data_IF_517516349231
#
_entry.id   IF_517516349231
#
_cell.length_a   1.000
_cell.length_b   1.000
_cell.length_c   1.000
_cell.angle_alpha   90.00
_cell.angle_beta   90.00
_cell.angle_gamma   90.00
#
_symmetry.space_group_name_H-M   'P 1'
#
loop_
_entity.id
_entity.type
_entity.pdbx_description
1 polymer ?
#
# COMPACT_ATOMS: atom_id res chain seq x y z
N UNK A 1 -4.50 5.75 -7.35
CA UNK A 1 -3.54 5.58 -6.61
C UNK A 1 -4.20 4.99 -5.02
N UNK A 2 -5.27 5.10 -4.39
CA UNK A 2 -5.81 4.62 -3.31
C UNK A 2 -7.47 4.03 -3.78
N UNK A 3 -7.87 3.93 -5.10
CA UNK A 3 -9.18 3.76 -5.79
C UNK A 3 -10.49 4.50 -4.69
N UNK A 4 -10.43 5.63 -4.71
CA UNK A 4 -11.93 6.48 -4.14
C UNK A 4 -12.17 7.08 -5.31
N UNK A 5 -13.79 6.52 -5.50
CA UNK A 5 -14.64 7.01 -6.15
C UNK A 5 -14.53 8.15 -6.73
N UNK A 6 -14.75 8.57 -4.93
CA UNK A 6 -15.45 10.46 -5.41
C UNK A 6 -13.67 11.25 -5.48
N UNK A 7 -12.62 10.93 -6.15
CA UNK A 7 -11.48 11.39 -6.42
C UNK A 7 -11.50 12.61 -6.74
N UNK A 8 -12.00 13.16 -8.40
CA UNK A 8 -12.13 14.21 -8.24
C UNK A 8 -13.42 15.28 -8.08
N UNK A 9 -14.33 15.10 -7.34
CA UNK A 9 -14.96 15.93 -6.32
C UNK A 9 -14.31 16.23 -5.32
N UNK A 10 -13.31 15.75 -4.35
CA UNK A 10 -12.66 15.54 -3.22
C UNK A 10 -11.53 16.39 -3.99
N UNK A 11 -10.79 16.31 -4.74
CA UNK A 11 -9.80 17.00 -5.01
C UNK A 11 -10.23 18.72 -5.20
N UNK A 12 -11.51 18.79 -5.68
CA UNK A 12 -12.02 20.09 -6.47
C UNK A 12 -12.40 20.82 -5.41
N UNK A 13 -13.06 19.99 -4.24
CA UNK A 13 -13.26 21.03 -3.52
C UNK A 13 -12.30 21.43 -1.95
N UNK A 14 -11.12 20.35 -1.95
CA UNK A 14 -10.18 20.50 -1.39
C UNK A 14 -9.41 21.63 -2.11
N UNK A 15 -9.13 21.95 -3.34
CA UNK A 15 -8.51 23.03 -4.04
C UNK A 15 -9.44 24.24 -3.60
N UNK A 16 -10.62 24.45 -4.06
CA UNK A 16 -11.27 25.24 -3.27
C UNK A 16 -11.11 25.85 -2.08
N UNK A 17 -11.25 25.32 -1.13
CA UNK A 17 -10.53 25.26 0.45
C UNK A 17 -9.96 26.41 0.85
N UNK A 18 -8.80 25.64 0.08
CA UNK A 18 -7.43 25.76 0.03
C UNK A 18 -7.06 27.18 -0.54
N UNK A 19 -8.00 27.99 -1.10
CA UNK A 19 -8.15 29.39 -1.65
C UNK A 19 -8.62 30.23 -0.69
N UNK A 20 -9.24 29.72 0.75
CA UNK A 20 -10.01 30.49 1.40
C UNK A 20 -9.40 30.66 2.83
N UNK A 21 -8.87 28.92 2.85
CA UNK A 21 -7.90 28.95 4.30
C UNK A 21 -7.13 27.85 4.47
N UNK A 22 -6.17 27.73 4.96
CA UNK A 22 -4.93 26.71 4.41
C UNK A 22 -5.73 25.72 5.46
N UNK A 23 -5.47 24.30 4.88
CA UNK A 23 -5.47 23.07 5.93
C UNK A 23 -4.70 22.84 6.64
N UNK A 24 -4.65 22.96 7.63
CA UNK A 24 -3.68 22.46 8.54
C UNK A 24 -3.17 21.15 9.63
N UNK A 25 -4.63 20.69 9.71
CA UNK A 25 -5.07 19.60 10.61
C UNK A 25 -5.45 18.34 10.07
N UNK A 26 -4.95 17.30 10.05
CA UNK A 26 -5.75 16.19 9.62
C UNK A 26 -6.94 15.98 10.29
N UNK A 27 -7.41 16.49 11.36
CA UNK A 27 -9.17 16.90 11.52
C UNK A 27 -9.87 17.61 10.34
N UNK A 28 -9.56 19.03 10.06
CA UNK A 28 -10.06 19.56 8.98
C UNK A 28 -10.17 18.95 8.00
N UNK A 29 -9.17 18.73 7.25
CA UNK A 29 -9.03 17.45 5.87
C UNK A 29 -9.39 16.51 5.84
N UNK A 30 -10.19 15.75 7.05
CA UNK A 30 -11.20 14.41 7.20
C UNK A 30 -12.94 15.34 7.32
N UNK A 31 -12.99 16.07 8.12
CA UNK A 31 -14.19 16.92 8.09
C UNK A 31 -14.53 17.37 6.74
N UNK A 32 -13.83 17.92 5.83
CA UNK A 32 -14.07 18.90 4.46
C UNK A 32 -14.77 16.72 3.99
N UNK A 33 -13.87 16.00 3.98
CA UNK A 33 -13.93 14.52 3.18
C UNK A 33 -15.64 14.42 3.53
N UNK A 34 -15.53 14.06 4.84
CA UNK A 34 -16.94 13.66 5.45
C UNK A 34 -18.00 14.10 4.72
N UNK A 35 -17.93 15.66 5.07
CA UNK A 35 -19.27 16.37 4.46
C UNK A 35 -19.04 16.01 2.84
N UNK A 36 -18.76 15.89 2.01
CA UNK A 36 -18.71 15.56 0.37
C UNK A 36 -19.22 14.11 0.72
N UNK A 37 -18.68 13.01 1.57
CA UNK A 37 -19.19 11.75 1.13
C UNK A 37 -20.10 11.16 1.95
N UNK A 38 -20.91 12.34 3.26
CA UNK A 38 -22.19 12.04 3.93
C UNK A 38 -23.24 11.82 3.64
N UNK A 39 -23.66 12.17 2.07
CA UNK A 39 -24.74 11.58 1.48
C UNK A 39 -24.79 10.72 0.50
N UNK A 40 -23.37 9.77 0.79
CA UNK A 40 -22.94 8.56 -0.47
C UNK A 40 -22.12 7.26 0.12
N UNK A 41 -22.06 7.24 1.17
CA UNK A 41 -21.18 5.87 2.10
C UNK A 41 -22.00 5.07 2.72
N UNK A 42 -22.52 3.94 2.46
CA UNK A 42 -22.57 2.98 3.31
C UNK A 42 -21.35 1.52 3.40
N UNK A 43 -20.50 2.51 3.96
CA UNK A 43 -19.18 1.83 4.47
C UNK A 43 -18.77 1.34 5.49
N UNK A 44 -17.78 0.33 5.83
CA UNK A 44 -17.13 -0.01 6.81
C UNK A 44 -16.04 1.06 7.47
N UNK A 45 -15.29 1.05 6.41
CA UNK A 45 -14.17 2.26 6.89
C UNK A 45 -14.89 3.63 6.72
N UNK A 46 -13.90 4.50 7.59
CA UNK A 46 -14.05 6.21 7.23
C UNK A 46 -14.34 7.15 6.07
N UNK A 47 -15.17 7.69 5.82
CA UNK A 47 -15.10 7.97 4.69
C UNK A 47 -13.45 8.79 3.86
N UNK A 48 -12.85 9.14 4.82
CA UNK A 48 -11.53 9.95 4.99
C UNK A 48 -10.16 9.06 4.41
N UNK A 49 -10.09 7.42 4.58
CA UNK A 49 -9.32 6.43 4.91
C UNK A 49 -8.80 6.46 3.74
N UNK A 50 -9.36 6.25 2.39
CA UNK A 50 -8.63 6.13 1.49
C UNK A 50 -8.13 7.50 0.66
N UNK A 51 -8.69 8.47 1.15
CA UNK A 51 -7.54 9.75 0.70
C UNK A 51 -6.52 10.22 2.07
N UNK A 52 -6.57 9.47 2.74
CA UNK A 52 -5.18 9.72 3.92
C UNK A 52 -4.51 8.73 3.28
N UNK A 53 -4.87 7.55 3.05
CA UNK A 53 -4.03 6.61 1.85
C UNK A 53 -3.22 7.08 0.78
N UNK A 54 -4.01 7.38 -0.10
CA UNK A 54 -3.49 8.17 -1.16
C UNK A 54 -2.92 9.17 -1.07
N UNK A 55 -3.01 10.40 0.04
CA UNK A 55 -1.84 10.97 0.50
C UNK A 55 -0.42 10.78 1.08
N UNK A 56 -0.65 9.87 1.76
CA UNK A 56 0.60 8.81 2.28
C UNK A 56 1.34 8.09 1.34
N UNK A 57 0.60 7.54 0.32
CA UNK A 57 1.58 6.99 -0.39
C UNK A 57 2.29 8.23 -1.23
N UNK A 58 1.67 9.10 -1.61
CA UNK A 58 2.33 10.21 -2.85
C UNK A 58 3.16 11.36 -2.38
N UNK A 59 2.91 11.43 -0.38
CA UNK A 59 3.96 12.19 -0.47
C UNK A 59 5.19 11.48 0.06
N UNK A 60 5.01 10.28 0.48
CA UNK A 60 5.86 8.78 0.78
C UNK A 60 6.89 8.53 -0.64
N UNK A 61 6.17 8.82 -1.51
CA UNK A 61 6.56 7.99 -3.03
C UNK A 61 6.92 6.40 -2.39
N UNK A 62 5.70 5.85 -2.14
CA UNK A 62 6.05 4.75 -1.74
C UNK A 62 5.99 4.01 -2.72
N UNK A 63 5.28 3.96 -3.51
CA UNK A 63 5.11 2.87 -4.98
C UNK A 63 6.37 3.10 -5.78
N UNK A 64 6.86 4.07 -5.54
CA UNK A 64 8.60 4.64 -6.52
C UNK A 64 9.51 3.93 -5.90
N UNK A 65 10.10 4.42 -4.60
CA UNK A 65 10.80 3.53 -3.77
C UNK A 65 10.61 2.09 -3.84
N UNK A 66 9.56 1.39 -3.52
CA UNK A 66 9.48 0.29 -4.25
C UNK A 66 9.68 -0.36 -5.79
N UNK A 67 9.43 0.10 -6.51
CA UNK A 67 9.86 0.19 -8.08
C UNK A 67 11.42 -0.12 -7.81
N UNK A 68 11.77 1.26 -6.92
CA UNK A 68 13.55 1.43 -7.36
C UNK A 68 14.17 0.14 -6.32
N UNK A 69 13.46 -0.17 -4.97
CA UNK A 69 14.41 -0.77 -4.54
C UNK A 69 13.82 -2.20 -4.93
N UNK A 70 12.94 -3.04 -5.48
CA UNK A 70 13.21 -4.18 -5.56
C UNK A 70 14.12 -4.98 -6.49
N UNK A 71 14.67 -4.48 -7.82
CA UNK A 71 15.63 -4.73 -8.14
C UNK A 71 17.27 -4.73 -8.18
N UNK A 72 16.95 -4.14 -6.79
CA UNK A 72 18.45 -4.23 -5.99
C UNK A 72 18.66 -5.27 -5.35
N UNK A 73 17.46 -5.74 -5.04
CA UNK A 73 17.53 -6.47 -3.72
C UNK A 73 18.11 -8.15 -3.92
N UNK A 74 18.14 -8.64 -4.83
CA UNK A 74 18.99 -9.68 -5.59
C UNK A 74 20.50 -9.91 -5.57
N UNK A 75 21.09 -8.24 -5.62
CA UNK A 75 22.10 -8.30 -5.41
C UNK A 75 22.91 -8.02 -4.45
N UNK A 76 22.25 -8.11 -3.33
CA UNK A 76 22.00 -7.80 -2.04
C UNK A 76 22.63 -8.93 -1.25
N UNK A 77 21.62 -10.34 -1.81
CA UNK A 77 21.45 -11.82 -1.42
C UNK A 77 23.08 -12.38 -2.25
N UNK A 78 23.39 -13.37 -1.21
CA UNK A 78 23.85 -14.50 -1.74
C UNK A 78 23.38 -15.59 -1.93
N UNK A 79 24.01 -16.55 -2.74
CA UNK A 79 23.22 -17.69 -3.26
C UNK A 79 22.95 -18.62 -2.04
N UNK A 80 21.18 -18.72 -2.62
CA UNK A 80 20.68 -19.59 -1.33
C UNK A 80 20.34 -18.71 -0.15
N UNK A 81 20.56 -17.32 -0.22
CA UNK A 81 19.93 -16.47 0.67
C UNK A 81 18.60 -15.94 0.48
N UNK A 82 17.88 -15.84 1.33
CA UNK A 82 15.96 -15.37 1.05
C UNK A 82 15.60 -13.84 1.53
N UNK A 83 15.07 -13.66 0.83
CA UNK A 83 14.40 -12.25 0.43
C UNK A 83 12.72 -12.52 1.62
N UNK A 84 12.68 -11.62 2.12
CA UNK A 84 10.94 -11.76 2.25
C UNK A 84 10.24 -10.17 2.51
N UNK A 85 9.25 -10.06 1.84
CA UNK A 85 8.65 -8.56 1.92
C UNK A 85 7.21 -8.60 2.43
N UNK A 86 6.72 -7.85 3.10
CA UNK A 86 5.45 -7.46 3.55
C UNK A 86 4.98 -7.00 3.18
N UNK A 87 3.67 -6.40 2.94
CA UNK A 87 3.07 -5.54 2.15
C UNK A 87 1.61 -4.88 2.66
N UNK A 88 1.00 -3.89 2.81
CA UNK A 88 -0.13 -4.05 3.55
C UNK A 88 -1.47 -3.45 2.16
N UNK A 89 -1.22 -3.54 1.29
CA UNK A 89 -2.19 -2.98 -0.08
C UNK A 89 -1.90 -4.02 -0.89
N UNK A 90 -2.88 -3.70 -1.52
CA UNK A 90 -3.00 -4.83 -3.16
C UNK A 90 -2.17 -4.92 -3.69
N UNK A 91 -2.06 -2.98 -4.11
CA UNK A 91 -0.81 -2.59 -5.33
C UNK A 91 0.56 -2.92 -4.80
N UNK A 92 0.99 -3.16 -3.52
CA UNK A 92 2.60 -3.33 -3.47
C UNK A 92 2.53 -4.87 -3.59
N UNK A 93 1.45 -5.37 -2.92
CA UNK A 93 1.84 -7.11 -3.24
C UNK A 93 1.56 -7.18 -4.40
N UNK A 94 0.73 -7.07 -5.11
CA UNK A 94 1.14 -7.27 -6.99
C UNK A 94 2.74 -7.09 -7.33
N UNK A 95 2.91 -5.75 -7.02
CA UNK A 95 4.16 -4.89 -7.74
C UNK A 95 5.22 -6.29 -6.91
N UNK A 96 5.81 -6.37 -5.74
CA UNK A 96 6.42 -7.84 -5.28
C UNK A 96 5.81 -9.08 -5.96
N UNK A 97 4.73 -9.54 -6.05
CA UNK A 97 4.64 -10.24 -6.74
C UNK A 97 4.85 -10.16 -8.07
N UNK A 98 4.87 -9.92 -9.15
CA UNK A 98 5.12 -9.75 -10.77
C UNK A 98 6.16 -9.39 -10.76
N UNK A 99 7.43 -9.10 -9.47
CA UNK A 99 8.59 -9.16 -9.85
C UNK A 99 9.23 -10.42 -9.55
N UNK A 100 8.48 -11.23 -8.25
CA UNK A 100 9.39 -12.35 -7.96
C UNK A 100 9.07 -13.25 -9.13
N UNK A 101 7.98 -13.25 -9.99
CA UNK A 101 7.64 -13.85 -11.01
C UNK A 101 8.64 -13.37 -12.24
N UNK A 102 8.96 -12.37 -12.65
CA UNK A 102 9.99 -11.99 -13.42
C UNK A 102 11.32 -12.02 -13.23
N UNK A 103 11.89 -12.43 -11.72
CA UNK A 103 12.81 -12.94 -11.30
C UNK A 103 13.08 -14.17 -11.63
N UNK A 104 11.99 -15.30 -10.88
CA UNK A 104 12.22 -16.40 -11.49
C UNK A 104 12.18 -17.13 -12.99
N UNK A 105 11.37 -16.47 -13.76
CA UNK A 105 11.70 -16.29 -15.42
C UNK A 105 13.28 -16.40 -15.63
N UNK A 106 13.70 -15.22 -14.73
CA UNK A 106 15.03 -14.66 -15.24
C UNK A 106 16.59 -16.21 -14.17
N UNK A 107 15.72 -16.41 -13.72
CA UNK A 107 16.72 -17.74 -12.81
C UNK A 107 17.70 -17.26 -11.73
N UNK A 108 16.90 -15.85 -11.12
CA UNK A 108 17.84 -15.53 -10.34
C UNK A 108 17.01 -15.23 -9.10
N UNK A 109 16.05 -15.51 -8.81
CA UNK A 109 15.11 -16.16 -7.65
C UNK A 109 14.43 -17.20 -7.92
N UNK A 110 13.63 -17.83 -6.67
CA UNK A 110 12.53 -18.85 -7.07
C UNK A 110 11.66 -18.61 -5.78
N UNK A 111 10.26 -18.25 -5.91
CA UNK A 111 9.54 -18.49 -4.91
C UNK A 111 9.65 -19.52 -3.90
N UNK A 112 9.59 -19.06 -2.48
CA UNK A 112 9.33 -20.18 -1.44
C UNK A 112 7.88 -20.33 -1.19
N UNK A 113 6.62 -19.10 -0.90
CA UNK A 113 5.28 -19.31 -1.67
C UNK A 113 4.52 -18.95 -2.82
N UNK A 114 3.53 -19.62 -3.36
CA UNK A 114 3.20 -19.21 -3.86
C UNK A 114 1.78 -18.21 -4.03
N UNK A 115 1.10 -18.40 -2.84
CA UNK A 115 0.00 -17.36 -2.04
C UNK A 115 0.80 -16.55 -0.65
N UNK A 116 0.35 -15.58 -0.73
CA UNK A 116 1.14 -14.56 0.48
C UNK A 116 0.78 -15.50 1.61
N UNK A 117 1.88 -15.28 2.25
CA UNK A 117 1.07 -15.65 4.32
C UNK A 117 0.47 -14.56 4.61
N UNK A 118 -0.40 -14.67 5.41
CA UNK A 118 -1.24 -14.18 6.11
C UNK A 118 -1.71 -14.04 7.46
N UNK A 119 -1.65 -13.14 7.90
CA UNK A 119 -1.59 -13.36 9.61
C UNK A 119 -2.62 -14.12 10.37
N UNK A 120 -2.24 -14.88 11.34
CA UNK A 120 -2.90 -15.62 11.76
C UNK A 120 -4.24 -15.04 12.89
N UNK A 121 -5.21 -15.99 13.21
CA UNK A 121 -6.11 -15.12 14.43
C UNK A 121 -5.51 -14.43 15.43
N UNK A 122 -4.16 -15.25 15.75
CA UNK A 122 -3.52 -14.89 17.04
C UNK A 122 -2.88 -13.28 16.91
N UNK A 123 -2.34 -12.85 15.59
CA UNK A 123 -1.63 -11.92 15.33
C UNK A 123 -2.63 -10.80 14.96
N UNK A 124 -4.09 -10.95 14.72
CA UNK A 124 -5.24 -10.28 14.43
C UNK A 124 -5.68 -9.65 15.79
N UNK A 125 -5.74 -10.49 17.32
CA UNK A 125 -6.31 -10.32 18.07
C UNK A 125 -4.96 -9.17 18.96
N UNK A 126 -4.33 -9.24 18.83
CA UNK A 126 -2.64 -8.41 19.33
C UNK A 126 -2.90 -7.34 18.33
N UNK A 127 -2.79 -7.14 17.19
CA UNK A 127 -2.96 -5.65 16.38
C UNK A 127 -4.02 -5.86 15.35
N UNK A 128 -5.28 -4.85 15.42
CA UNK A 128 -5.89 -5.06 14.18
C UNK A 128 -4.72 -4.61 12.53
N UNK A 129 -3.76 -3.57 13.09
CA UNK A 129 -2.88 -3.38 11.92
C UNK A 129 -2.17 -3.78 10.91
N UNK A 130 -2.60 -5.79 11.52
CA UNK A 130 -1.35 -6.84 10.95
C UNK A 130 -2.73 -7.16 9.72
N UNK A 131 -4.09 -7.11 9.97
CA UNK A 131 -4.77 -7.45 9.35
C UNK A 131 -4.66 -7.50 7.49
N UNK A 132 -4.03 -6.29 7.25
CA UNK A 132 -3.59 -6.42 5.58
C UNK A 132 -2.45 -6.67 5.19
N UNK A 133 -1.32 -7.28 5.79
CA UNK A 133 0.07 -8.00 5.62
C UNK A 133 -0.36 -9.37 5.13
N UNK A 134 0.56 -9.53 3.83
CA UNK A 134 0.88 -9.86 3.26
C UNK A 134 2.38 -10.36 2.96
N UNK A 135 2.83 -11.36 3.25
CA UNK A 135 4.49 -11.89 3.38
C UNK A 135 4.44 -12.77 2.05
N UNK A 136 5.20 -11.92 1.30
CA UNK A 136 5.87 -12.74 0.76
C UNK A 136 7.45 -13.79 0.44
N UNK A 137 7.88 -15.02 0.07
CA UNK A 137 9.34 -15.00 0.52
C UNK A 137 10.03 -15.44 -0.71
N UNK A 138 10.99 -15.53 -0.60
CA UNK A 138 11.65 -15.93 -2.23
C UNK A 138 13.09 -16.45 -1.87
N UNK A 139 13.70 -16.82 -2.56
CA UNK A 139 15.41 -17.53 -2.86
C UNK A 139 16.31 -17.45 -3.74
N UNK A 140 17.06 -16.76 -3.68
CA UNK A 140 18.37 -16.35 -4.75
C UNK A 140 18.67 -17.78 -4.97
N UNK A 141 18.82 -18.08 -6.11
CA UNK A 141 19.77 -19.29 -7.00
C UNK A 141 20.70 -19.37 -7.83
N UNK A 142 20.66 -18.29 -8.11
CA UNK A 142 22.17 -18.09 -8.57
C UNK A 142 23.49 -17.43 -8.37
#
# INVERSE_FOLDING_TARGET
>A
MADEAFAKPIARIIAKQRLISPITTTKQLSNIIVKIKKFRTEGRIHPATKVFMALRMAVNLERENIRLVLPQLPELLKKGGQLGVISFHSGEDRMVKDFISESEEKGILSAINQKPIEPSIQELSISQRTRSAKLRLAKKIN
#
